data_IF_852994817889
#
_entry.id   IF_852994817889
#
_cell.length_a   1.000
_cell.length_b   1.000
_cell.length_c   1.000
_cell.angle_alpha   90.00
_cell.angle_beta   90.00
_cell.angle_gamma   90.00
#
_symmetry.space_group_name_H-M   'P 1'
#
loop_
_entity.id
_entity.type
_entity.pdbx_description
1 polymer ?
#
# COMPACT_ATOMS: atom_id res chain seq x y z
N UNK A 1 23.86 9.75 -33.33
CA UNK A 1 22.89 8.41 -33.21
C UNK A 1 22.55 8.85 -31.66
N UNK A 2 21.18 8.44 -31.44
CA UNK A 2 20.82 9.57 -30.04
C UNK A 2 20.48 7.86 -29.30
N UNK A 3 21.30 7.55 -28.48
CA UNK A 3 20.56 6.52 -27.72
C UNK A 3 19.49 6.53 -27.11
N UNK A 4 18.25 5.87 -26.63
CA UNK A 4 17.56 5.55 -25.79
C UNK A 4 17.96 5.63 -24.47
N UNK A 5 17.63 6.73 -23.41
CA UNK A 5 18.05 6.71 -22.11
C UNK A 5 16.25 6.53 -21.37
N UNK A 6 16.27 5.65 -20.09
CA UNK A 6 16.15 4.95 -19.13
C UNK A 6 16.16 5.69 -17.72
N UNK A 7 15.63 5.83 -16.68
CA UNK A 7 15.45 6.13 -15.48
C UNK A 7 14.51 5.75 -14.61
N UNK A 8 15.23 5.08 -13.57
CA UNK A 8 13.87 3.90 -12.57
C UNK A 8 14.54 4.52 -11.11
N UNK A 9 14.13 4.85 -10.33
CA UNK A 9 14.04 5.04 -9.29
C UNK A 9 12.67 4.79 -8.05
N UNK A 10 12.85 4.65 -6.90
CA UNK A 10 11.71 4.44 -5.48
C UNK A 10 11.84 5.43 -4.88
N UNK A 11 10.68 5.76 -4.41
CA UNK A 11 10.07 6.64 -3.40
C UNK A 11 9.69 5.87 -2.09
N UNK A 12 9.60 5.91 -1.35
CA UNK A 12 8.46 5.76 0.23
C UNK A 12 8.30 6.79 0.40
N UNK A 13 7.05 6.89 0.25
CA UNK A 13 6.27 8.03 1.11
C UNK A 13 5.82 7.38 2.40
N UNK A 14 5.87 8.71 3.68
CA UNK A 14 5.06 8.18 4.61
C UNK A 14 3.96 9.31 4.92
N UNK A 15 2.61 8.40 4.76
CA UNK A 15 1.55 8.83 5.43
C UNK A 15 0.91 9.05 6.82
N UNK A 16 0.78 9.90 7.03
CA UNK A 16 -0.06 9.57 8.55
C UNK A 16 -1.24 9.81 8.91
N UNK A 17 -1.94 8.58 8.83
CA UNK A 17 -3.15 8.15 9.12
C UNK A 17 -3.95 8.07 10.03
N UNK A 18 -5.47 8.24 10.41
CA UNK A 18 -6.18 8.74 11.61
C UNK A 18 -7.19 7.53 11.37
N UNK A 19 -7.78 7.52 12.35
CA UNK A 19 -8.88 6.42 12.53
C UNK A 19 -8.74 5.33 13.65
N UNK A 20 -10.37 4.48 13.80
CA UNK A 20 -10.36 3.62 14.78
C UNK A 20 -9.57 2.31 14.53
N UNK A 21 -9.83 1.84 13.02
CA UNK A 21 -8.48 0.82 12.72
C UNK A 21 -7.78 1.32 11.29
N UNK A 22 -6.63 2.18 11.40
CA UNK A 22 -6.24 3.28 10.68
C UNK A 22 -5.31 2.66 9.08
N UNK A 23 -4.82 1.43 9.73
CA UNK A 23 -4.09 0.81 8.53
C UNK A 23 -4.98 -0.62 8.20
N UNK A 24 -5.79 -1.07 8.46
CA UNK A 24 -6.64 -1.71 8.36
C UNK A 24 -7.54 -1.38 7.34
N UNK A 25 -8.48 -0.21 7.70
CA UNK A 25 -9.86 0.69 6.98
C UNK A 25 -8.44 1.10 5.39
N UNK A 26 -7.08 1.73 5.31
CA UNK A 26 -6.97 1.68 4.23
C UNK A 26 -6.31 0.14 3.68
N UNK A 27 -6.03 -0.69 3.88
CA UNK A 27 -5.88 -1.69 3.18
C UNK A 27 -7.32 -2.37 2.82
N UNK A 28 -8.03 -1.87 3.25
CA UNK A 28 -8.82 -2.90 2.77
C UNK A 28 -9.69 -2.37 1.15
N UNK A 29 -9.44 -0.74 1.02
CA UNK A 29 -9.54 0.03 0.20
C UNK A 29 -8.65 -0.56 -1.21
N UNK A 30 -7.70 -0.80 -0.89
CA UNK A 30 -5.96 -1.10 -1.72
C UNK A 30 -5.83 -2.15 -1.91
N UNK A 31 -5.46 -3.31 -1.29
CA UNK A 31 -5.43 -4.83 -1.27
C UNK A 31 -6.67 -5.66 -0.78
N UNK A 32 -6.90 -5.83 0.63
CA UNK A 32 -7.75 -6.87 0.69
C UNK A 32 -8.93 -6.99 0.04
N UNK A 33 -9.61 -6.21 -0.93
CA UNK A 33 -10.96 -6.49 -1.37
C UNK A 33 -10.73 -8.39 -2.36
N UNK A 34 -9.54 -8.72 -2.90
CA UNK A 34 -9.60 -10.06 -3.52
C UNK A 34 -9.29 -10.77 -2.89
N UNK A 35 -8.86 -10.65 -1.43
CA UNK A 35 -8.77 -11.70 -0.18
C UNK A 35 -10.14 -12.36 0.28
N UNK A 36 -10.79 -11.14 0.70
CA UNK A 36 -12.46 -10.81 1.47
C UNK A 36 -12.83 -11.44 0.62
N UNK A 37 -12.85 -11.12 -0.78
CA UNK A 37 -13.74 -11.95 -1.87
C UNK A 37 -13.64 -13.13 -2.05
N UNK A 38 -12.29 -13.92 -1.85
CA UNK A 38 -12.29 -14.98 -2.20
C UNK A 38 -12.53 -16.16 -0.86
N UNK A 39 -13.01 -15.39 0.52
CA UNK A 39 -13.54 -15.94 1.68
C UNK A 39 -15.16 -15.72 1.72
N UNK A 40 -15.64 -16.50 2.71
CA UNK A 40 -17.30 -16.66 2.77
C UNK A 40 -17.52 -15.45 3.67
N UNK A 41 -18.75 -14.82 3.83
CA UNK A 41 -18.78 -14.05 4.36
C UNK A 41 -18.36 -13.89 6.01
N UNK A 42 -18.74 -14.94 6.97
CA UNK A 42 -18.22 -15.09 8.12
C UNK A 42 -16.60 -15.37 8.07
N UNK A 43 -15.80 -15.77 7.09
CA UNK A 43 -14.48 -15.72 7.15
C UNK A 43 -14.27 -14.80 7.33
N UNK A 44 -14.27 -13.83 6.02
CA UNK A 44 -13.92 -12.49 6.28
C UNK A 44 -14.07 -11.59 7.58
N UNK A 45 -14.96 -11.62 7.75
CA UNK A 45 -15.07 -10.62 9.25
C UNK A 45 -13.78 -11.55 10.12
N UNK A 46 -13.78 -12.93 10.51
CA UNK A 46 -12.90 -13.46 11.49
C UNK A 46 -11.66 -13.07 10.94
N UNK A 47 -11.14 -13.28 9.53
CA UNK A 47 -9.78 -13.02 9.21
C UNK A 47 -9.56 -11.45 9.56
N UNK A 48 -10.38 -10.32 9.26
CA UNK A 48 -10.32 -9.01 9.26
C UNK A 48 -10.17 -8.73 11.15
N UNK A 49 -10.84 -9.54 12.04
CA UNK A 49 -10.09 -9.31 13.48
C UNK A 49 -9.20 -9.81 13.69
N UNK A 50 -9.04 -11.22 13.31
CA UNK A 50 -7.61 -11.40 13.82
C UNK A 50 -6.08 -10.61 13.02
N UNK A 51 -6.61 -9.89 11.80
CA UNK A 51 -5.42 -8.98 11.24
C UNK A 51 -5.48 -7.94 11.70
N UNK A 52 -6.27 -7.52 12.68
CA UNK A 52 -6.10 -6.11 13.23
C UNK A 52 -4.75 -5.94 14.06
N UNK A 53 -4.72 -7.08 15.20
CA UNK A 53 -3.41 -7.08 15.86
C UNK A 53 -2.40 -6.88 15.35
N UNK A 54 -2.02 -8.21 14.82
CA UNK A 54 -0.66 -7.65 13.59
C UNK A 54 -0.44 -6.50 13.17
N UNK A 55 -1.49 -5.43 12.92
CA UNK A 55 -1.71 -4.43 12.31
C UNK A 55 -1.27 -3.53 12.85
N UNK A 56 -1.45 -3.47 14.32
CA UNK A 56 -1.82 -2.67 15.15
C UNK A 56 -0.26 -2.70 15.80
N UNK A 57 0.51 -4.07 15.95
CA UNK A 57 1.57 -4.30 16.38
C UNK A 57 2.87 -3.57 15.22
N UNK A 58 2.22 -3.81 14.22
CA UNK A 58 3.44 -3.41 12.51
C UNK A 58 3.31 -2.13 12.70
N UNK A 59 2.50 -1.30 12.90
CA UNK A 59 2.23 0.31 12.87
C UNK A 59 1.58 0.63 14.06
N UNK A 60 2.45 1.09 14.65
CA UNK A 60 1.68 2.03 16.74
C UNK A 60 1.64 2.79 15.81
N UNK A 61 -0.08 3.05 16.75
CA UNK A 61 -0.22 4.51 16.70
C UNK A 61 0.29 5.66 17.43
N UNK A 62 0.68 7.26 17.28
CA UNK A 62 1.18 7.74 17.88
C UNK A 62 0.54 9.69 17.95
N UNK A 63 0.97 9.94 18.85
CA UNK A 63 0.30 11.30 19.53
C UNK A 63 -0.89 12.01 17.58
N UNK A 64 0.54 11.72 16.96
CA UNK A 64 0.19 12.57 15.74
C UNK A 64 -0.96 11.41 14.43
N UNK A 65 -0.75 10.20 14.98
CA UNK A 65 -1.41 9.36 14.20
C UNK A 65 -0.71 7.89 13.83
N UNK A 66 -1.03 7.28 13.05
CA UNK A 66 -0.34 6.14 12.68
C UNK A 66 0.54 6.54 11.44
N UNK A 67 1.70 6.12 11.36
CA UNK A 67 2.61 6.19 10.13
C UNK A 67 2.76 5.27 9.26
N UNK A 68 1.62 5.39 7.94
CA UNK A 68 2.13 4.13 6.95
C UNK A 68 2.91 4.23 5.84
N UNK A 69 3.77 3.26 5.70
CA UNK A 69 4.71 3.45 4.54
C UNK A 69 4.22 3.37 3.75
N UNK A 70 4.42 4.11 2.25
CA UNK A 70 3.72 3.75 0.70
C UNK A 70 4.77 3.96 -0.11
N UNK A 71 5.44 2.67 -0.43
CA UNK A 71 6.46 2.67 -1.45
C UNK A 71 5.48 2.33 -3.36
N UNK A 72 6.34 3.28 -3.86
CA UNK A 72 6.41 3.48 -5.34
C UNK A 72 7.46 3.77 -5.68
N UNK A 73 7.43 2.79 -7.09
CA UNK A 73 8.56 2.64 -7.99
C UNK A 73 8.22 3.61 -9.25
N UNK A 74 9.14 4.27 -10.06
CA UNK A 74 8.79 4.87 -10.57
C UNK A 74 9.68 5.10 -12.06
N UNK A 75 9.32 5.02 -13.28
CA UNK A 75 10.28 4.35 -14.37
C UNK A 75 10.03 5.70 -15.31
N UNK A 76 10.92 6.20 -16.31
CA UNK A 76 11.10 7.43 -16.77
C UNK A 76 11.53 6.37 -18.17
N UNK A 77 11.68 6.55 -19.17
CA UNK A 77 11.91 6.20 -20.90
C UNK A 77 12.12 7.44 -21.43
N UNK A 78 12.77 7.16 -22.39
CA UNK A 78 12.99 8.24 -24.19
C UNK A 78 12.31 7.05 -24.99
N UNK A 79 11.78 6.92 -25.55
CA UNK A 79 11.49 6.02 -27.12
C UNK A 79 12.20 6.44 -28.36
N UNK A 80 12.89 5.89 -28.38
CA UNK A 80 13.85 5.72 -29.76
C UNK A 80 12.96 6.31 -31.19
N UNK A 81 13.90 7.67 -31.93
CA UNK A 81 13.12 7.96 -32.83
C UNK A 81 12.37 6.88 -34.16
N UNK A 82 11.46 7.01 -34.36
CA UNK A 82 11.23 5.96 -35.37
C UNK A 82 11.96 6.33 -36.58
N UNK A 83 12.57 5.85 -37.45
CA UNK A 83 13.36 5.45 -38.63
C UNK A 83 12.27 6.22 -39.70
#
# INVERSE_FOLDING_TARGET
>A
MTRGAAVVWETTYHQVITGERPVLDCVRGTALGPILGALGEGDAAEFEEKYTAPLAAAYPRTVHGTVFPFRRIFAVAQKLPAG
#
